data_IF_061936144438
#
_entry.id   IF_061936144438
#
_cell.length_a   1.000
_cell.length_b   1.000
_cell.length_c   1.000
_cell.angle_alpha   90.00
_cell.angle_beta   90.00
_cell.angle_gamma   90.00
#
_symmetry.space_group_name_H-M   'P 1'
#
loop_
_entity.id
_entity.type
_entity.pdbx_description
1 polymer ?
#
# COMPACT_ATOMS: atom_id res chain seq x y z
N UNK A 1 8.63 -0.28 -12.38
CA UNK A 1 8.62 0.29 -10.97
C UNK A 1 7.83 1.84 -10.98
N UNK A 2 7.94 2.59 -11.50
CA UNK A 2 7.19 4.00 -12.13
C UNK A 2 5.50 3.56 -12.50
N UNK A 3 5.72 2.77 -13.17
CA UNK A 3 4.04 1.85 -13.51
C UNK A 3 2.67 1.96 -12.67
N UNK A 4 3.13 0.71 -11.67
CA UNK A 4 2.98 0.67 -10.28
C UNK A 4 2.31 1.60 -9.60
N UNK A 5 3.34 2.71 -9.10
CA UNK A 5 3.21 3.71 -7.98
C UNK A 5 2.09 4.72 -8.67
N UNK A 6 1.97 5.18 -10.26
CA UNK A 6 1.25 5.88 -10.80
C UNK A 6 -0.22 5.45 -10.38
N UNK A 7 -0.70 4.30 -10.77
CA UNK A 7 -1.80 3.42 -10.57
C UNK A 7 -2.20 3.42 -8.98
N UNK A 8 -1.23 3.12 -8.18
CA UNK A 8 -1.69 3.39 -6.98
C UNK A 8 -2.16 5.06 -6.49
N UNK A 9 -2.00 5.84 -7.19
CA UNK A 9 -2.28 7.20 -6.50
C UNK A 9 -3.31 7.57 -7.39
N UNK A 10 -3.66 7.32 -8.63
CA UNK A 10 -5.02 7.42 -9.28
C UNK A 10 -6.24 6.64 -8.62
N UNK A 11 -5.42 5.46 -7.59
CA UNK A 11 -6.71 4.67 -6.97
C UNK A 11 -6.87 5.61 -5.65
N UNK A 12 -5.93 6.00 -4.61
CA UNK A 12 -6.51 6.85 -3.83
C UNK A 12 -6.97 8.09 -4.20
N UNK A 13 -6.52 8.89 -5.33
CA UNK A 13 -7.24 10.06 -5.37
C UNK A 13 -8.96 9.43 -5.67
N UNK A 14 -9.23 8.49 -6.38
CA UNK A 14 -10.59 8.03 -7.00
C UNK A 14 -11.82 7.33 -5.18
N UNK A 15 -10.46 7.17 -4.07
CA UNK A 15 -11.02 6.71 -2.58
C UNK A 15 -11.24 7.79 -1.77
N UNK A 16 -10.47 9.08 -2.02
CA UNK A 16 -10.75 10.35 -1.82
C UNK A 16 -11.85 10.63 -1.91
N UNK A 17 -12.19 11.05 -3.03
CA UNK A 17 -12.75 11.46 -3.94
C UNK A 17 -14.58 10.84 -3.37
N UNK A 18 -14.72 9.55 -3.44
CA UNK A 18 -15.59 8.82 -2.60
C UNK A 18 -15.66 9.09 -1.03
N UNK A 19 -15.28 9.73 -0.76
CA UNK A 19 -15.16 9.80 0.72
C UNK A 19 -14.74 8.98 1.47
N UNK A 20 -14.01 7.79 0.98
CA UNK A 20 -13.33 6.93 1.88
C UNK A 20 -12.00 7.62 2.53
N UNK A 21 -11.97 7.02 3.79
CA UNK A 21 -10.94 7.23 4.57
C UNK A 21 -9.73 6.23 4.13
N UNK A 22 -8.69 7.09 3.55
CA UNK A 22 -7.55 5.39 2.99
C UNK A 22 -6.44 5.95 4.15
N UNK A 23 -5.85 4.41 4.57
CA UNK A 23 -4.62 4.61 5.02
C UNK A 23 -3.18 4.25 3.78
N UNK A 24 -2.04 4.63 4.13
CA UNK A 24 -0.96 4.33 3.22
C UNK A 24 0.21 4.04 4.12
N UNK A 25 0.80 2.53 3.99
CA UNK A 25 1.72 2.30 4.46
C UNK A 25 3.03 2.43 3.17
N UNK A 26 4.33 3.19 3.23
CA UNK A 26 5.44 2.81 2.70
C UNK A 26 6.54 1.96 3.34
N UNK A 27 7.36 0.90 2.55
CA UNK A 27 8.19 0.12 2.70
C UNK A 27 9.62 1.12 2.82
N UNK A 28 10.08 1.48 4.03
CA UNK A 28 11.24 2.84 3.74
C UNK A 28 12.52 1.60 4.09
N UNK A 29 12.28 1.03 4.51
CA UNK A 29 13.79 -0.23 3.96
C UNK A 29 14.09 -1.61 4.71
N UNK A 30 14.73 -2.01 4.06
CA UNK A 30 14.91 -3.63 4.26
C UNK A 30 15.84 -4.09 4.95
N UNK A 31 16.08 -5.19 5.43
CA UNK A 31 17.34 -6.03 5.85
C UNK A 31 17.28 -7.02 5.55
N UNK A 32 18.69 -7.71 4.77
CA UNK A 32 18.96 -8.97 3.81
C UNK A 32 17.81 -8.88 2.32
N UNK A 33 17.29 -9.94 2.15
CA UNK A 33 16.47 -10.29 0.79
C UNK A 33 14.88 -9.69 1.39
N UNK A 34 14.45 -8.66 0.47
CA UNK A 34 12.96 -8.79 0.50
C UNK A 34 12.43 -8.65 -0.51
N UNK A 35 11.28 -9.04 -0.62
CA UNK A 35 10.49 -9.47 -2.15
C UNK A 35 10.05 -8.13 -2.57
N UNK A 36 10.32 -7.26 -1.80
CA UNK A 36 9.35 -5.99 -2.87
C UNK A 36 10.81 -4.90 -2.28
N UNK A 37 11.35 -3.87 -3.21
CA UNK A 37 12.21 -3.05 -2.94
C UNK A 37 11.77 -2.01 -2.08
N UNK A 38 12.66 -0.69 -1.77
CA UNK A 38 12.15 0.23 -0.71
C UNK A 38 11.18 1.30 -1.83
N UNK A 39 10.27 1.61 -1.34
CA UNK A 39 9.57 2.49 -1.77
C UNK A 39 8.04 1.95 -2.48
N UNK A 40 7.85 0.44 -2.06
CA UNK A 40 6.91 0.14 -2.26
C UNK A 40 5.68 0.14 -1.58
N UNK A 41 4.57 0.49 -2.10
CA UNK A 41 3.62 1.28 -1.41
C UNK A 41 2.28 0.06 -1.28
N UNK A 42 1.44 0.18 0.15
CA UNK A 42 0.03 -0.41 -0.34
C UNK A 42 -0.63 0.78 0.66
N UNK A 43 -1.77 0.88 -0.05
CA UNK A 43 -3.03 1.14 0.32
C UNK A 43 -4.04 0.47 1.07
N UNK A 44 -4.92 0.58 2.22
CA UNK A 44 -6.50 0.39 2.78
C UNK A 44 -6.90 1.48 2.78
N UNK A 45 -8.45 0.91 2.91
CA UNK A 45 -9.50 1.52 3.30
C UNK A 45 -10.04 0.44 4.68
N UNK A 46 -11.06 1.85 5.40
CA UNK A 46 -11.67 1.14 6.74
C UNK A 46 -12.75 0.51 6.36
N UNK A 47 -13.65 0.64 5.06
CA UNK A 47 -14.37 -0.20 4.41
C UNK A 47 -13.44 -2.01 3.78
N UNK A 48 -11.87 -2.04 4.05
CA UNK A 48 -11.34 -3.27 3.44
C UNK A 48 -10.82 -3.67 2.41
N UNK A 49 -10.96 -2.54 1.62
CA UNK A 49 -10.01 -2.47 0.43
C UNK A 49 -8.91 -2.44 0.30
N UNK A 50 -8.05 -2.98 -0.16
CA UNK A 50 -6.88 -3.33 -0.01
C UNK A 50 -6.19 -2.83 -1.89
N UNK A 51 -4.50 -2.43 -1.83
CA UNK A 51 -4.25 -2.12 -2.93
C UNK A 51 -2.69 -1.75 -2.92
N UNK A 52 -2.16 -2.71 -3.98
CA UNK A 52 -0.46 -2.46 -3.47
C UNK A 52 0.37 -3.63 -2.45
N UNK A 53 1.67 -3.64 -2.41
CA UNK A 53 2.32 -4.77 -1.61
C UNK A 53 3.54 -3.82 -1.00
N UNK A 54 3.88 -4.76 0.40
CA UNK A 54 4.83 -4.06 1.05
C UNK A 54 6.22 -5.10 1.71
N UNK A 55 5.78 -6.03 1.54
CA UNK A 55 6.50 -7.38 1.98
C UNK A 55 6.53 -8.23 0.61
N UNK A 56 5.18 -8.08 -0.17
CA UNK A 56 5.16 -9.63 -1.09
C UNK A 56 4.27 -10.94 -1.00
N UNK A 57 3.01 -10.84 0.15
CA UNK A 57 1.96 -11.77 1.71
C UNK A 57 2.98 -11.42 2.78
N UNK A 58 1.95 -12.47 3.20
CA UNK A 58 1.59 -12.13 4.55
C UNK A 58 1.33 -11.14 5.65
N UNK A 59 2.59 -10.72 5.55
CA UNK A 59 2.71 -9.67 6.53
C UNK A 59 1.80 -8.19 6.10
N UNK A 60 1.23 -8.09 4.74
CA UNK A 60 -0.30 -7.58 4.61
C UNK A 60 -0.69 -7.19 5.32
N UNK A 61 -1.46 -8.38 6.17
CA UNK A 61 -2.68 -8.23 6.67
C UNK A 61 -2.50 -7.06 8.08
N UNK A 62 -1.00 -7.54 8.49
CA UNK A 62 -0.96 -6.82 9.79
C UNK A 62 -0.67 -5.75 9.70
N UNK A 63 -0.17 -5.05 8.84
CA UNK A 63 -0.14 -3.94 8.32
C UNK A 63 -1.44 -3.09 8.18
N UNK A 64 -2.30 -4.06 7.64
CA UNK A 64 -3.36 -2.92 7.11
C UNK A 64 -4.45 -2.55 8.22
N UNK A 65 -4.05 -3.65 9.74
CA UNK A 65 -4.44 -3.44 10.78
C UNK A 65 -3.94 -2.12 11.59
N UNK A 66 -3.25 -1.33 11.02
CA UNK A 66 -2.18 -0.61 11.32
C UNK A 66 -2.52 0.85 11.33
N UNK A 67 -3.36 0.93 10.15
CA UNK A 67 -2.57 2.00 9.02
C UNK A 67 -4.27 2.65 8.85
#
# INVERSE_FOLDING_TARGET
MGVYLIELLDLLERWRDEGVAVGRAVLVRTYGSAPRPEGAVLLATADGRIAGSVSGGCVEAAVVLDI
#
